data_IF_402878701633
#
_entry.id   IF_402878701633
#
_cell.length_a   1.000
_cell.length_b   1.000
_cell.length_c   1.000
_cell.angle_alpha   90.00
_cell.angle_beta   90.00
_cell.angle_gamma   90.00
#
_symmetry.space_group_name_H-M   'P 1'
#
loop_
_entity.id
_entity.type
_entity.pdbx_description
1 polymer ?
#
# COMPACT_ATOMS: atom_id res chain seq x y z
N UNK A 1 -7.48 -15.49 5.05
CA UNK A 1 -6.68 -14.29 5.19
C UNK A 1 -5.94 -13.98 5.95
N UNK A 2 -5.05 -13.15 5.37
CA UNK A 2 -3.83 -12.73 6.69
C UNK A 2 -4.12 -11.23 7.32
N UNK A 3 -3.71 -10.65 8.34
CA UNK A 3 -4.11 -10.09 8.78
C UNK A 3 -2.47 -9.23 9.37
N UNK A 4 -2.61 -7.96 8.33
CA UNK A 4 -1.40 -6.69 8.46
C UNK A 4 -1.65 -5.76 9.16
N UNK A 5 -0.07 -4.75 9.08
CA UNK A 5 -0.27 -3.55 9.88
C UNK A 5 0.80 -2.41 9.51
N UNK A 6 -0.03 -1.70 9.18
CA UNK A 6 1.28 -0.10 7.81
C UNK A 6 2.17 0.35 9.27
N UNK A 7 2.94 0.35 9.34
CA UNK A 7 4.27 0.80 10.00
C UNK A 7 4.60 2.35 10.28
N UNK A 8 3.80 2.88 9.18
CA UNK A 8 3.85 4.14 8.61
C UNK A 8 2.95 4.78 10.19
N UNK A 9 1.88 4.15 10.84
CA UNK A 9 1.46 4.66 12.38
C UNK A 9 2.68 5.27 13.01
N UNK A 10 3.96 4.68 12.97
CA UNK A 10 5.04 4.45 14.09
C UNK A 10 6.51 5.18 13.25
N UNK A 11 6.25 4.65 12.20
CA UNK A 11 8.05 5.17 11.69
C UNK A 11 7.56 5.37 10.07
N UNK A 12 8.51 5.99 9.35
CA UNK A 12 8.68 6.11 8.10
C UNK A 12 10.15 5.54 7.46
N UNK A 13 10.98 4.66 8.70
CA UNK A 13 12.25 3.77 7.94
C UNK A 13 12.28 2.49 9.39
N UNK A 14 12.99 1.79 9.14
CA UNK A 14 12.95 0.53 10.16
C UNK A 14 14.33 1.04 11.17
N UNK A 15 14.65 0.99 12.18
CA UNK A 15 15.37 0.87 13.33
C UNK A 15 15.16 0.53 14.47
N UNK A 16 16.00 0.00 15.19
CA UNK A 16 16.14 -0.42 16.49
C UNK A 16 14.99 -0.43 17.87
N UNK A 17 14.28 0.73 17.55
CA UNK A 17 12.93 1.23 18.59
C UNK A 17 12.00 0.78 17.86
N UNK A 18 11.79 0.13 16.55
CA UNK A 18 10.86 -0.69 16.46
C UNK A 18 10.35 -1.85 16.42
N UNK A 19 11.85 -2.75 17.49
CA UNK A 19 11.20 -3.67 18.00
C UNK A 19 10.44 -3.81 18.87
N UNK A 20 10.29 -2.95 20.40
CA UNK A 20 9.30 -3.47 20.85
C UNK A 20 8.21 -2.87 20.56
N UNK A 21 7.70 -2.19 19.41
CA UNK A 21 6.47 -2.05 18.74
C UNK A 21 6.33 -3.38 17.91
N UNK A 22 6.87 -3.76 17.17
CA UNK A 22 6.72 -5.37 16.44
C UNK A 22 6.47 -6.46 17.35
N UNK A 23 7.30 -6.50 18.30
CA UNK A 23 6.89 -7.79 19.33
C UNK A 23 5.19 -7.20 19.90
N UNK A 24 5.26 -6.72 20.27
CA UNK A 24 3.39 -5.94 20.58
C UNK A 24 2.39 -6.79 19.33
N UNK A 25 2.82 -5.63 18.09
CA UNK A 25 1.94 -5.76 17.05
C UNK A 25 1.96 -7.66 17.23
N UNK A 26 2.89 -8.51 17.13
CA UNK A 26 2.85 -9.86 17.06
C UNK A 26 2.28 -10.40 18.18
N UNK A 27 2.23 -9.96 19.69
CA UNK A 27 1.44 -10.08 20.70
C UNK A 27 0.18 -9.66 20.81
N UNK A 28 -0.28 -8.62 20.11
CA UNK A 28 -1.75 -8.51 19.25
C UNK A 28 -2.21 -9.61 18.29
N UNK A 29 -1.82 -9.81 17.81
CA UNK A 29 -1.92 -11.78 16.54
C UNK A 29 -2.15 -11.38 15.48
N UNK A 30 -1.49 -10.34 14.92
CA UNK A 30 -1.65 -10.04 13.68
C UNK A 30 -0.74 -10.61 13.12
N UNK A 31 -0.74 -11.38 11.98
CA UNK A 31 -0.27 -12.42 11.14
C UNK A 31 1.78 -11.35 10.67
N UNK A 32 1.51 -10.42 10.42
CA UNK A 32 2.50 -9.70 9.45
C UNK A 32 2.48 -8.25 9.97
N UNK A 33 3.20 -7.56 9.32
CA UNK A 33 3.61 -6.06 9.00
C UNK A 33 4.40 -5.44 8.26
N UNK A 34 3.42 -4.26 7.77
CA UNK A 34 3.56 -3.56 6.26
C UNK A 34 4.91 -2.86 6.35
N UNK A 35 6.43 -2.94 5.91
CA UNK A 35 7.45 -2.11 6.19
C UNK A 35 7.63 -0.83 5.78
N UNK A 36 7.71 0.39 5.83
CA UNK A 36 8.68 1.51 5.04
C UNK A 36 9.55 1.09 4.18
N UNK A 37 9.69 0.93 2.87
CA UNK A 37 11.17 1.18 2.55
C UNK A 37 11.40 2.38 1.70
N UNK A 38 11.83 3.48 2.48
CA UNK A 38 12.12 4.58 2.00
C UNK A 38 13.07 4.71 1.81
N UNK A 39 14.40 4.46 2.98
CA UNK A 39 15.86 3.97 2.93
C UNK A 39 16.04 2.73 2.35
N UNK A 40 17.22 3.00 1.19
CA UNK A 40 17.30 1.68 0.18
C UNK A 40 18.97 1.32 0.86
N UNK A 41 18.91 0.72 2.05
CA UNK A 41 20.07 -0.13 2.71
C UNK A 41 19.11 -1.51 2.93
N UNK A 42 20.17 -2.37 1.40
CA UNK A 42 19.72 -3.87 1.74
C UNK A 42 20.14 -4.87 3.01
N UNK A 43 21.51 -4.30 3.55
CA UNK A 43 21.94 -4.61 4.71
C UNK A 43 21.16 -4.76 5.82
N UNK A 44 20.53 -3.33 6.35
CA UNK A 44 19.23 -2.96 7.37
C UNK A 44 17.77 -3.81 6.96
N UNK A 45 17.76 -3.77 5.76
CA UNK A 45 16.43 -4.32 5.38
C UNK A 45 16.70 -6.12 5.63
N UNK A 46 17.86 -6.87 5.68
CA UNK A 46 18.03 -8.06 5.84
C UNK A 46 17.92 -8.39 7.29
N UNK A 47 18.14 -7.68 7.62
CA UNK A 47 18.52 -7.96 9.11
C UNK A 47 17.39 -7.74 10.06
N UNK A 48 16.32 -7.21 9.09
CA UNK A 48 14.98 -6.98 9.59
C UNK A 48 13.99 -8.56 9.60
N UNK A 49 14.58 -8.72 7.57
CA UNK A 49 13.81 -9.83 7.70
C UNK A 49 14.41 -11.36 8.47
N UNK A 50 15.40 -11.20 8.82
CA UNK A 50 15.84 -12.51 10.01
C UNK A 50 15.24 -11.82 11.29
N UNK A 51 15.35 -11.13 11.55
CA UNK A 51 14.25 -10.35 13.06
C UNK A 51 12.60 -10.23 13.12
N UNK A 52 12.13 -10.61 12.19
CA UNK A 52 10.71 -10.90 11.39
C UNK A 52 10.41 -12.43 11.54
N UNK A 53 11.48 -12.82 10.71
CA UNK A 53 11.33 -14.41 10.84
C UNK A 53 11.34 -15.31 12.15
N UNK A 54 12.51 -14.49 12.95
CA UNK A 54 12.78 -15.24 14.31
C UNK A 54 11.48 -15.00 15.22
N UNK A 55 10.64 -13.89 14.97
CA UNK A 55 9.10 -13.65 15.84
C UNK A 55 8.06 -14.45 15.17
N UNK A 56 8.42 -15.22 14.06
CA UNK A 56 7.60 -15.71 12.86
C UNK A 56 6.33 -14.57 12.68
N UNK A 57 6.96 -13.45 12.00
CA UNK A 57 5.69 -12.63 11.39
C UNK A 57 6.07 -12.31 9.98
N UNK A 58 4.90 -12.74 8.92
CA UNK A 58 5.33 -11.76 7.66
C UNK A 58 5.42 -10.27 7.56
N UNK A 59 5.19 -10.38 6.16
CA UNK A 59 5.44 -9.15 6.12
C UNK A 59 5.30 -8.66 4.78
N UNK A 60 4.69 -7.57 4.57
CA UNK A 60 4.89 -6.51 3.08
C UNK A 60 5.60 -5.73 3.63
N UNK A 61 5.21 -4.50 2.20
CA UNK A 61 6.13 -3.35 2.14
C UNK A 61 5.51 -2.41 1.67
N UNK A 62 5.63 -0.81 1.84
CA UNK A 62 5.84 0.10 1.43
C UNK A 62 6.36 1.12 0.94
N UNK A 63 5.82 1.42 -0.45
CA UNK A 63 7.15 2.64 -1.07
C UNK A 63 6.20 3.91 -1.68
N UNK A 64 6.74 5.10 -2.38
CA UNK A 64 6.15 6.20 -2.39
C UNK A 64 7.07 6.67 -4.09
N UNK A 65 6.78 7.21 -4.81
CA UNK A 65 7.29 7.82 -5.57
C UNK A 65 7.71 9.40 -5.50
N UNK A 66 8.22 10.15 -6.00
CA UNK A 66 8.47 11.83 -5.93
C UNK A 66 9.20 12.23 -7.52
N UNK A 67 8.97 13.45 -7.04
CA UNK A 67 9.29 14.34 -8.16
C UNK A 67 10.39 14.11 -8.82
N UNK A 68 11.68 13.57 -8.16
CA UNK A 68 12.83 13.49 -8.84
C UNK A 68 12.91 11.89 -9.41
N UNK A 69 11.91 11.16 -9.05
CA UNK A 69 11.95 9.56 -10.03
C UNK A 69 10.18 9.79 -9.96
N UNK A 70 9.50 10.28 -11.07
CA UNK A 70 8.26 10.14 -11.23
C UNK A 70 8.20 9.36 -12.41
N UNK A 71 7.36 8.13 -12.42
CA UNK A 71 7.59 7.23 -13.36
C UNK A 71 6.54 7.81 -15.00
N UNK A 72 6.17 9.24 -14.95
CA UNK A 72 4.97 9.96 -15.55
C UNK A 72 5.78 10.76 -16.27
N UNK A 73 7.16 11.67 -15.61
CA UNK A 73 7.64 12.67 -15.90
C UNK A 73 7.73 12.93 -17.52
N UNK A 74 8.15 14.06 -18.00
CA UNK A 74 7.85 14.11 -19.46
C UNK A 74 9.42 14.57 -19.60
N UNK A 75 10.31 14.28 -18.25
CA UNK A 75 11.98 13.96 -18.67
C UNK A 75 12.36 12.37 -18.25
N UNK A 76 12.66 11.83 -19.53
CA UNK A 76 13.64 10.86 -19.82
C UNK A 76 14.43 10.36 -18.80
N UNK A 77 14.90 11.63 -17.96
CA UNK A 77 16.15 11.30 -17.03
C UNK A 77 15.60 10.80 -15.44
N UNK A 78 14.17 11.46 -15.38
CA UNK A 78 13.31 10.85 -14.42
C UNK A 78 12.61 9.92 -14.58
N UNK A 79 12.48 9.90 -15.42
CA UNK A 79 11.94 8.72 -15.68
C UNK A 79 12.93 7.23 -15.17
N UNK A 80 14.04 7.11 -15.81
CA UNK A 80 15.06 6.51 -15.51
C UNK A 80 15.55 6.42 -13.94
N UNK A 81 15.67 7.46 -13.53
CA UNK A 81 15.76 7.61 -12.08
C UNK A 81 14.67 6.47 -11.31
N UNK A 82 13.30 7.08 -11.85
CA UNK A 82 12.33 5.89 -11.13
C UNK A 82 12.52 4.47 -11.48
N UNK A 83 12.91 4.23 -12.68
CA UNK A 83 13.42 2.87 -12.62
C UNK A 83 14.23 2.44 -11.56
N UNK A 84 15.33 3.21 -11.57
CA UNK A 84 16.90 2.92 -10.97
C UNK A 84 16.75 2.56 -9.08
N UNK A 85 15.11 3.33 -8.90
CA UNK A 85 15.03 3.81 -7.55
C UNK A 85 14.14 2.36 -7.18
N UNK A 86 13.01 2.18 -7.90
CA UNK A 86 12.18 1.21 -8.04
C UNK A 86 12.93 -0.38 -7.88
N UNK A 87 14.01 -0.14 -8.83
CA UNK A 87 15.28 -1.98 -8.43
C UNK A 87 15.48 -2.18 -7.51
N UNK A 88 16.45 -1.04 -7.30
CA UNK A 88 16.97 -0.99 -5.71
C UNK A 88 15.89 -0.83 -4.28
N UNK A 89 14.29 -0.59 -4.38
CA UNK A 89 13.30 -0.78 -3.67
C UNK A 89 13.43 -2.39 -3.67
N UNK A 90 13.00 -3.20 -4.81
CA UNK A 90 12.56 -4.39 -4.65
C UNK A 90 14.04 -4.94 -4.26
N UNK A 91 15.32 -4.65 -4.40
CA UNK A 91 16.15 -5.53 -3.60
C UNK A 91 16.47 -5.39 -2.53
N UNK A 92 15.85 -4.51 -1.74
CA UNK A 92 15.43 -4.83 -0.49
C UNK A 92 14.34 -5.32 0.28
N UNK A 93 12.65 -5.52 -0.79
CA UNK A 93 11.98 -6.42 -0.58
C UNK A 93 12.79 -7.63 -0.39
N UNK A 94 13.37 -8.09 -1.70
CA UNK A 94 13.86 -9.22 -1.54
C UNK A 94 15.02 -9.71 -0.25
N UNK A 95 15.88 -8.66 0.16
CA UNK A 95 17.00 -8.53 1.03
C UNK A 95 15.84 -9.14 2.48
N UNK A 96 14.78 -8.11 2.36
CA UNK A 96 13.82 -8.24 3.95
C UNK A 96 13.12 -9.19 3.72
N UNK A 97 13.02 -10.72 2.69
CA UNK A 97 11.99 -11.74 2.42
C UNK A 97 10.48 -11.01 1.78
N UNK A 98 10.30 -9.42 1.59
CA UNK A 98 9.07 -9.23 1.26
C UNK A 98 8.65 -10.18 -0.14
N UNK A 99 7.20 -10.25 -0.22
CA UNK A 99 7.02 -10.54 -1.04
C UNK A 99 5.59 -9.71 -1.94
N UNK A 100 5.18 -9.18 -1.56
CA UNK A 100 4.25 -7.60 -2.17
C UNK A 100 5.01 -6.30 -1.53
N UNK A 101 5.39 -5.47 -2.35
CA UNK A 101 5.31 -4.13 -2.39
C UNK A 101 4.76 -3.53 -2.89
N UNK A 102 3.50 -2.25 -1.96
CA UNK A 102 2.66 -1.76 -2.50
C UNK A 102 2.53 0.29 -2.59
N UNK A 103 2.25 0.66 -2.57
CA UNK A 103 1.66 2.14 -2.62
C UNK A 103 1.45 2.84 -4.06
N UNK A 104 2.06 4.39 -3.87
CA UNK A 104 1.51 4.56 -5.47
C UNK A 104 2.75 4.87 -6.09
N UNK A 105 3.34 3.10 -6.99
CA UNK A 105 4.25 3.54 -7.80
C UNK A 105 4.07 3.74 -9.18
N UNK A 106 2.94 4.35 -9.56
CA UNK A 106 3.13 4.92 -10.89
C UNK A 106 3.50 6.01 -10.83
N UNK A 107 3.17 7.20 -10.01
CA UNK A 107 3.58 8.42 -10.01
C UNK A 107 4.09 9.54 -8.82
N UNK A 108 4.53 10.57 -9.06
CA UNK A 108 4.80 11.06 -7.52
C UNK A 108 3.73 11.42 -7.16
N UNK A 109 3.76 11.44 -5.94
CA UNK A 109 2.37 12.26 -5.04
C UNK A 109 2.74 13.54 -4.78
N UNK A 110 1.71 14.19 -4.96
CA UNK A 110 1.37 15.64 -4.77
C UNK A 110 2.04 16.80 -6.19
N UNK A 111 2.34 16.20 -6.96
CA UNK A 111 2.22 16.42 -8.08
C UNK A 111 1.52 16.81 -9.01
N UNK A 112 0.85 17.71 -9.72
CA UNK A 112 -0.04 17.75 -10.68
C UNK A 112 0.46 18.92 -11.57
N UNK A 113 -0.31 18.83 -12.84
CA UNK A 113 -0.42 18.97 -13.64
C UNK A 113 -0.98 21.01 -14.16
N UNK A 114 -1.98 20.63 -13.11
CA UNK A 114 -3.33 21.23 -13.52
C UNK A 114 -4.31 20.70 -14.08
N UNK A 115 -4.04 19.79 -14.70
CA UNK A 115 -4.92 18.81 -16.08
C UNK A 115 -5.05 17.31 -15.97
N UNK A 116 -6.10 16.89 -16.45
CA UNK A 116 -6.06 15.17 -16.45
C UNK A 116 -4.89 14.57 -17.24
N UNK A 117 -5.01 13.46 -16.25
CA UNK A 117 -3.94 12.80 -17.16
C UNK A 117 -3.25 12.56 -19.01
N UNK A 118 -2.18 12.77 -19.34
CA UNK A 118 -2.59 12.68 -21.03
C UNK A 118 -1.78 10.94 -21.69
N UNK A 119 -2.21 10.77 -22.69
CA UNK A 119 -1.89 9.23 -23.10
C UNK A 119 -0.48 9.10 -23.20
N UNK A 120 0.85 10.20 -23.18
CA UNK A 120 2.07 10.36 -23.05
C UNK A 120 2.68 9.78 -21.93
N UNK A 121 1.68 10.59 -20.96
CA UNK A 121 2.22 10.01 -19.09
C UNK A 121 1.65 8.64 -18.81
N UNK A 122 -0.08 8.33 -19.61
CA UNK A 122 0.04 6.80 -19.25
C UNK A 122 1.20 5.46 -20.36
N UNK A 123 1.08 5.93 -21.17
CA UNK A 123 2.88 5.81 -22.24
C UNK A 123 3.47 5.25 -21.05
N UNK A 124 4.39 6.75 -21.03
CA UNK A 124 5.34 6.85 -19.47
C UNK A 124 5.63 5.82 -18.79
N UNK A 125 4.24 5.82 -17.84
CA UNK A 125 3.99 4.84 -16.77
C UNK A 125 4.16 3.59 -17.14
N UNK A 126 3.60 2.88 -18.21
CA UNK A 126 3.32 1.78 -18.42
C UNK A 126 4.68 0.95 -19.09
N UNK A 127 5.70 2.23 -19.93
CA UNK A 127 7.02 1.71 -20.00
C UNK A 127 7.93 1.64 -19.16
N UNK A 128 7.66 2.44 -17.79
CA UNK A 128 8.28 2.52 -17.05
C UNK A 128 8.12 1.56 -15.81
N UNK A 129 7.11 0.88 -15.68
CA UNK A 129 6.57 -0.62 -15.21
C UNK A 129 7.12 -1.46 -15.65
N UNK A 130 7.01 -1.49 -16.89
CA UNK A 130 7.53 -2.76 -17.58
C UNK A 130 9.10 -3.05 -17.46
N UNK A 131 9.91 -2.14 -17.51
CA UNK A 131 11.39 -1.99 -17.33
C UNK A 131 11.57 -2.74 -16.24
N UNK A 132 10.79 -2.04 -14.79
CA UNK A 132 10.68 -2.99 -13.52
C UNK A 132 10.36 -4.36 -13.43
N UNK A 133 9.17 -4.64 -13.87
CA UNK A 133 8.75 -5.77 -13.71
C UNK A 133 9.93 -7.13 -13.93
N UNK A 134 10.43 -6.91 -15.01
CA UNK A 134 11.50 -7.98 -15.11
C UNK A 134 12.20 -8.20 -13.78
N UNK A 135 12.78 -7.28 -13.04
CA UNK A 135 13.45 -7.25 -12.09
C UNK A 135 12.72 -7.66 -10.66
N UNK A 136 11.83 -7.25 -10.15
CA UNK A 136 10.31 -7.74 -9.82
C UNK A 136 10.07 -8.99 -9.60
N UNK A 137 10.33 -9.90 -11.08
CA UNK A 137 9.94 -10.89 -11.41
C UNK A 137 11.58 -11.82 -10.61
N UNK A 138 12.64 -11.34 -10.68
CA UNK A 138 13.83 -11.93 -9.87
C UNK A 138 13.98 -11.86 -9.06
N UNK A 139 13.45 -10.52 -8.40
CA UNK A 139 13.58 -10.60 -6.73
C UNK A 139 12.81 -11.56 -6.19
N UNK A 140 11.32 -11.99 -6.98
CA UNK A 140 10.33 -12.67 -6.11
C UNK A 140 9.74 -11.85 -5.40
N UNK A 141 9.30 -10.83 -6.00
CA UNK A 141 8.61 -9.63 -5.39
C UNK A 141 7.07 -9.35 -6.30
N UNK A 142 5.51 -8.88 -5.91
CA UNK A 142 5.04 -8.67 -6.34
C UNK A 142 4.27 -6.98 -6.23
N UNK A 143 4.40 -6.29 -7.31
CA UNK A 143 4.32 -4.72 -7.19
C UNK A 143 3.07 -5.02 -7.00
N UNK A 144 2.46 -4.40 -5.97
CA UNK A 144 0.94 -3.98 -5.82
C UNK A 144 0.53 -2.78 -5.73
N UNK A 145 0.87 -1.82 -7.05
CA UNK A 145 0.31 -0.29 -7.47
C UNK A 145 -1.00 0.11 -6.99
N UNK A 146 -0.96 1.37 -6.25
CA UNK A 146 -1.80 1.77 -5.74
C UNK A 146 -2.35 3.08 -6.11
N UNK A 147 -3.86 3.33 -6.52
CA UNK A 147 -4.88 4.47 -7.16
C UNK A 147 -4.40 5.61 -5.53
N UNK A 148 -5.05 6.26 -6.14
CA UNK A 148 -4.74 7.28 -4.67
C UNK A 148 -6.00 8.19 -5.01
N UNK A 149 -6.65 8.70 -3.88
CA UNK A 149 -8.14 9.84 -4.40
C UNK A 149 -7.35 11.19 -4.77
N UNK A 150 -8.16 11.65 -5.84
CA UNK A 150 -8.25 13.04 -6.66
C UNK A 150 -7.09 14.31 -5.49
N UNK A 151 -7.22 14.16 -4.53
CA UNK A 151 -6.04 15.33 -4.18
C UNK A 151 -4.90 14.63 -3.97
N UNK A 152 -4.67 14.01 -3.50
CA UNK A 152 -3.02 13.04 -3.49
C UNK A 152 -2.30 12.89 -5.00
N UNK A 153 -3.18 12.57 -5.93
CA UNK A 153 -2.36 12.41 -7.00
C UNK A 153 -3.24 12.90 -8.02
N UNK A 154 -3.55 12.36 -9.51
CA UNK A 154 -3.74 13.12 -10.39
C UNK A 154 -3.72 12.00 -11.70
N UNK A 155 -2.87 10.87 -11.87
CA UNK A 155 -2.85 10.14 -12.41
C UNK A 155 -3.62 8.78 -12.49
N UNK A 156 -3.53 7.93 -11.91
CA UNK A 156 -4.33 6.78 -11.36
C UNK A 156 -4.93 7.48 -10.28
N UNK A 157 -6.68 7.22 -10.23
CA UNK A 157 -7.08 7.92 -9.31
C UNK A 157 -9.15 7.06 -8.93
N UNK A 158 -8.75 5.81 -9.73
CA UNK A 158 -9.90 5.01 -9.88
C UNK A 158 -9.01 3.65 -10.17
N UNK A 159 -10.11 2.55 -9.49
CA UNK A 159 -9.81 1.13 -9.69
C UNK A 159 -10.12 0.81 -11.40
N UNK A 160 -11.00 1.71 -11.76
CA UNK A 160 -11.14 1.30 -13.37
C UNK A 160 -9.61 1.94 -14.05
N UNK A 161 -8.97 2.95 -13.72
CA UNK A 161 -7.73 3.51 -14.43
C UNK A 161 -6.82 2.81 -14.08
N UNK A 162 -6.77 2.28 -13.18
CA UNK A 162 -5.20 1.49 -12.40
C UNK A 162 -5.46 -0.49 -13.31
N UNK A 163 -6.77 -0.70 -13.02
CA UNK A 163 -7.23 -2.13 -13.75
C UNK A 163 -6.55 -1.93 -15.54
N UNK A 164 -6.16 -0.52 -16.16
CA UNK A 164 -6.60 -0.43 -17.43
C UNK A 164 -4.64 -0.56 -17.63
N UNK A 165 -4.01 0.13 -16.61
CA UNK A 165 -2.77 0.67 -16.30
C UNK A 165 -2.10 -0.81 -15.97
N UNK A 166 -2.53 -1.89 -14.96
CA UNK A 166 -1.78 -3.30 -15.23
C UNK A 166 -2.15 -4.21 -15.95
N UNK A 167 -3.29 -3.92 -16.59
CA UNK A 167 -3.66 -4.69 -18.21
C UNK A 167 -2.40 -3.96 -18.82
N UNK A 168 -2.34 -2.92 -19.51
CA UNK A 168 -1.75 -2.49 -19.95
C UNK A 168 0.35 -2.60 -19.65
N UNK A 169 0.29 -3.09 -18.63
CA UNK A 169 1.62 -2.99 -18.23
C UNK A 169 1.89 -5.04 -18.86
N UNK A 170 0.94 -5.69 -18.61
CA UNK A 170 0.71 -7.02 -18.68
C UNK A 170 2.02 -8.01 -18.32
N UNK A 171 2.05 -7.82 -17.12
CA UNK A 171 3.37 -8.41 -16.22
C UNK A 171 2.38 -9.37 -15.26
N UNK A 172 2.76 -10.63 -14.80
CA UNK A 172 2.37 -11.52 -13.51
C UNK A 172 2.60 -10.79 -11.89
N UNK A 173 3.93 -9.98 -12.03
CA UNK A 173 4.82 -9.54 -11.03
C UNK A 173 4.11 -7.61 -10.93
N UNK A 174 3.24 -7.41 -11.90
CA UNK A 174 2.29 -6.15 -11.34
C UNK A 174 1.05 -6.34 -11.17
N UNK A 175 0.55 -6.00 -10.83
CA UNK A 175 -1.29 -6.16 -9.70
C UNK A 175 -1.23 -5.31 -9.70
N UNK A 176 -2.54 -4.82 -8.73
CA UNK A 176 -3.05 -3.85 -7.80
C UNK A 176 -3.48 -4.25 -6.37
N UNK A 177 -3.55 -3.00 -5.67
CA UNK A 177 -4.21 -2.88 -4.42
C UNK A 177 -5.26 -2.43 -4.16
N UNK A 178 -6.39 -2.41 -3.24
CA UNK A 178 -7.35 -1.94 -3.04
C UNK A 178 -7.38 -1.15 -1.77
N UNK A 179 -7.51 -0.06 -1.67
CA UNK A 179 -7.63 0.80 -0.52
C UNK A 179 -9.16 1.44 -0.47
N UNK A 180 -9.87 1.42 0.84
CA UNK A 180 -10.89 1.55 1.24
C UNK A 180 -11.25 3.37 1.40
N UNK A 181 -9.78 3.61 1.98
CA UNK A 181 -9.93 5.06 2.18
C UNK A 181 -10.21 5.61 0.82
N UNK A 182 -9.61 5.48 -0.21
CA UNK A 182 -9.32 6.21 -1.44
C UNK A 182 -10.75 5.59 -2.57
N UNK A 183 -11.19 4.31 -2.13
CA UNK A 183 -12.30 4.06 -2.78
C UNK A 183 -13.44 4.73 -2.19
N UNK A 184 -13.41 5.01 -1.01
CA UNK A 184 -14.27 5.69 -0.41
C UNK A 184 -14.51 7.54 -0.75
N UNK A 185 -14.05 7.74 -1.37
CA UNK A 185 -13.94 9.36 -2.19
C UNK A 185 -14.54 9.28 -3.33
N UNK A 186 -13.93 8.17 -3.96
CA UNK A 186 -13.36 8.01 -5.58
C UNK A 186 -14.48 7.25 -6.46
N UNK A 187 -14.84 6.26 -5.76
CA UNK A 187 -15.69 5.09 -6.15
C UNK A 187 -17.40 5.74 -6.24
N UNK A 188 -18.32 5.47 -7.26
CA UNK A 188 -19.54 5.51 -7.12
C UNK A 188 -20.37 4.20 -6.26
N UNK A 189 -19.41 2.94 -6.71
CA UNK A 189 -20.10 2.06 -6.41
C UNK A 189 -18.68 0.78 -5.78
N UNK A 190 -18.89 0.74 -4.83
CA UNK A 190 -17.90 0.09 -4.11
C UNK A 190 -17.83 -1.52 -4.30
N UNK A 191 -18.98 -1.93 -4.53
CA UNK A 191 -18.67 -3.62 -4.58
C UNK A 191 -18.69 -3.78 -6.15
N UNK A 192 -19.42 -2.86 -7.32
CA UNK A 192 -19.00 -3.19 -8.82
C UNK A 192 -17.37 -2.73 -8.97
N UNK A 193 -16.66 -2.01 -8.17
CA UNK A 193 -15.13 -1.42 -8.54
C UNK A 193 -14.24 -2.83 -8.00
N UNK A 194 -14.92 -3.49 -6.52
CA UNK A 194 -14.31 -4.52 -6.11
C UNK A 194 -14.18 -5.57 -6.66
N UNK A 195 -15.03 -6.04 -7.74
CA UNK A 195 -15.19 -6.83 -8.37
C UNK A 195 -14.29 -6.76 -10.03
N UNK A 196 -14.43 -5.75 -9.92
CA UNK A 196 -13.75 -5.33 -11.26
C UNK A 196 -12.10 -5.35 -11.46
N UNK A 197 -11.84 -4.96 -9.77
CA UNK A 197 -9.89 -4.88 -9.37
C UNK A 197 -9.92 -6.67 -8.55
N UNK A 198 -10.66 -7.20 -8.38
CA UNK A 198 -10.62 -8.59 -7.82
C UNK A 198 -9.46 -9.48 -8.40
N UNK A 199 -9.40 -9.55 -9.91
CA UNK A 199 -8.63 -10.42 -10.92
C UNK A 199 -6.45 -9.92 -10.25
N UNK A 200 -7.03 -8.83 -10.27
CA UNK A 200 -5.87 -8.08 -10.25
C UNK A 200 -5.13 -7.54 -9.16
N UNK A 201 -6.38 -7.72 -8.10
CA UNK A 201 -5.80 -7.34 -6.20
C UNK A 201 -5.16 -8.57 -5.81
N UNK A 202 -4.16 -7.99 -4.91
CA UNK A 202 -2.89 -8.69 -3.90
C UNK A 202 -2.94 -8.29 -2.73
N UNK A 203 -3.47 -7.23 -2.33
CA UNK A 203 -3.28 -6.44 -1.04
C UNK A 203 -4.69 -5.84 -0.96
N UNK A 204 -5.39 -5.98 0.30
CA UNK A 204 -6.20 -4.65 0.40
C UNK A 204 -6.01 -3.80 1.70
N UNK A 205 -5.27 -2.87 1.85
CA UNK A 205 -5.49 -1.64 3.03
C UNK A 205 -7.09 -1.21 2.92
N UNK A 206 -7.22 -1.49 4.82
CA UNK A 206 -8.32 -1.52 5.48
C UNK A 206 -8.04 -0.36 6.10
N UNK A 207 -8.93 1.04 5.75
CA UNK A 207 -8.49 1.96 6.11
C UNK A 207 -9.67 2.91 6.14
N UNK A 208 -10.07 3.71 7.01
CA UNK A 208 -11.18 4.56 7.39
C UNK A 208 -10.96 5.52 7.09
N UNK A 209 -12.05 6.27 6.85
CA UNK A 209 -12.55 7.86 5.94
C UNK A 209 -11.26 9.17 6.06
N UNK A 210 -10.85 8.87 7.60
CA UNK A 210 -10.34 9.79 8.49
C UNK A 210 -8.72 9.25 8.43
N UNK A 211 -8.75 8.15 8.03
CA UNK A 211 -7.30 7.49 8.25
C UNK A 211 -6.90 6.85 9.57
N UNK A 212 -8.55 6.96 10.54
CA UNK A 212 -8.50 6.71 12.04
C UNK A 212 -8.67 4.91 12.34
N UNK A 213 -9.63 4.61 13.19
CA UNK A 213 -9.65 3.52 13.91
C UNK A 213 -10.72 2.85 12.88
N UNK A 214 -10.64 1.68 11.87
CA UNK A 214 -11.60 1.20 10.91
C UNK A 214 -12.63 0.63 11.98
N UNK A 215 -14.16 1.14 10.57
CA UNK A 215 -15.25 1.12 11.73
C UNK A 215 -15.45 2.50 12.67
N UNK A 216 -15.06 3.35 12.88
CA UNK A 216 -15.74 4.50 13.99
C UNK A 216 -15.97 5.75 12.91
N UNK A 217 -15.67 5.43 11.89
CA UNK A 217 -16.17 6.64 10.55
C UNK A 217 -17.47 5.78 9.85
N UNK A 218 -17.81 6.01 8.36
CA UNK A 218 -18.52 6.15 7.52
C UNK A 218 -17.94 5.41 6.26
N UNK A 219 -16.80 5.03 6.06
CA UNK A 219 -16.96 3.72 5.12
C UNK A 219 -17.85 2.55 5.06
N UNK A 220 -18.12 2.49 4.22
CA UNK A 220 -19.34 1.34 3.79
C UNK A 220 -18.78 -0.05 3.99
N UNK A 221 -18.57 -0.65 5.09
CA UNK A 221 -17.46 -1.80 5.43
C UNK A 221 -18.16 -2.98 5.20
N UNK A 222 -19.51 -3.03 5.29
CA UNK A 222 -20.30 -4.04 5.06
C UNK A 222 -20.39 -4.64 3.54
N UNK A 223 -20.47 -3.81 2.80
CA UNK A 223 -20.92 -3.48 1.17
C UNK A 223 -18.81 -4.18 0.95
N UNK A 224 -17.99 -3.49 1.47
CA UNK A 224 -16.77 -3.74 0.81
C UNK A 224 -16.49 -5.21 1.25
N UNK A 225 -16.39 -5.51 2.09
CA UNK A 225 -16.43 -6.95 2.91
C UNK A 225 -17.43 -8.40 2.33
N UNK A 226 -18.59 -7.71 2.32
CA UNK A 226 -19.51 -8.73 1.35
C UNK A 226 -19.29 -8.52 -0.52
N UNK A 227 -18.59 -7.62 -0.84
CA UNK A 227 -18.28 -7.55 -2.30
C UNK A 227 -16.93 -8.53 -1.93
N UNK A 228 -16.09 -8.20 -1.58
CA UNK A 228 -14.27 -9.06 -1.35
C UNK A 228 -14.89 -10.74 -0.84
N UNK A 229 -15.73 -11.02 -0.45
CA UNK A 229 -16.06 -11.83 -0.12
C UNK A 229 -16.80 -12.68 -1.45
N UNK A 230 -17.55 -11.83 -1.91
CA UNK A 230 -18.03 -12.93 -3.29
C UNK A 230 -17.34 -12.72 -4.58
N UNK A 231 -16.30 -11.57 -4.45
CA UNK A 231 -15.44 -11.93 -5.64
C UNK A 231 -14.18 -12.99 -5.14
N UNK A 232 -14.47 -13.77 -4.16
CA UNK A 232 -13.31 -14.95 -3.68
C UNK A 232 -12.21 -14.36 -2.89
N UNK A 233 -11.76 -12.62 -2.65
CA UNK A 233 -10.74 -12.27 -1.65
C UNK A 233 -10.12 -13.77 -1.08
N UNK A 234 -8.91 -13.96 -0.83
CA UNK A 234 -8.36 -14.50 0.72
C UNK A 234 -6.93 -14.44 0.58
N UNK A 235 -6.78 -12.93 0.56
CA UNK A 235 -4.77 -11.79 1.04
C UNK A 235 -5.02 -11.55 2.49
N UNK A 236 -4.20 -10.74 2.05
CA UNK A 236 -3.65 -9.89 2.96
C UNK A 236 -4.79 -8.42 3.01
N UNK A 237 -4.96 -8.45 4.34
CA UNK A 237 -5.60 -6.86 5.10
C UNK A 237 -5.22 -6.53 5.59
N UNK A 238 -4.47 -5.39 5.39
CA UNK A 238 -3.55 -4.06 6.22
C UNK A 238 -3.95 -3.51 6.51
N UNK A 239 -4.40 -2.95 8.09
CA UNK A 239 -4.93 -1.67 8.51
C UNK A 239 -3.95 -0.66 8.06
N UNK A 240 -4.29 0.25 7.21
CA UNK A 240 -3.43 1.42 7.05
C UNK A 240 -3.76 2.79 7.88
N UNK A 241 -3.39 3.36 8.70
CA UNK A 241 -3.71 4.70 9.58
C UNK A 241 -2.47 5.47 10.02
N UNK A 242 -3.09 6.95 9.81
CA UNK A 242 -2.20 7.53 9.77
C UNK A 242 -2.45 8.55 11.52
N UNK A 243 -1.25 9.19 12.27
CA UNK A 243 -1.37 9.92 13.17
C UNK A 243 -0.49 10.82 13.09
N UNK A 244 -0.09 11.65 14.51
CA UNK A 244 0.67 12.98 14.60
C UNK A 244 2.00 12.66 15.11
N UNK A 245 2.35 11.28 15.21
CA UNK A 245 3.52 10.57 15.99
C UNK A 245 4.57 11.11 14.43
N UNK A 246 4.11 11.01 13.72
CA UNK A 246 5.32 11.29 12.40
C UNK A 246 4.98 12.60 11.76
N UNK A 247 5.06 13.54 11.92
CA UNK A 247 5.17 14.83 11.94
C UNK A 247 5.08 15.13 10.00
N UNK A 248 5.75 14.24 9.28
CA UNK A 248 6.11 14.34 8.26
C UNK A 248 5.22 13.84 7.32
N UNK A 249 4.96 12.40 8.01
CA UNK A 249 3.55 11.72 7.22
C UNK A 249 2.23 12.36 7.51
N UNK A 250 2.28 12.96 8.91
CA UNK A 250 0.90 13.74 8.96
C UNK A 250 0.25 14.75 8.34
N UNK A 251 1.66 15.93 8.06
CA UNK A 251 1.81 17.14 7.05
C UNK A 251 1.14 16.04 5.51
N UNK A 252 1.98 14.70 5.01
CA UNK A 252 1.93 14.62 3.83
C UNK A 252 0.03 13.92 3.46
N UNK A 253 -0.05 13.48 4.58
CA UNK A 253 -1.82 12.64 4.53
C UNK A 253 -2.78 13.70 4.93
N UNK A 254 -2.69 14.70 5.59
CA UNK A 254 -3.40 15.94 6.19
C UNK A 254 -4.05 15.55 7.19
N UNK A 255 -3.00 15.02 8.43
CA UNK A 255 -3.74 14.80 9.73
C UNK A 255 -3.32 16.26 10.33
N UNK A 256 -4.73 16.58 11.03
CA UNK A 256 -4.01 17.91 11.72
C UNK A 256 -5.00 18.08 13.31
N UNK A 257 -5.14 16.73 13.54
CA UNK A 257 -5.56 16.71 14.83
C UNK A 257 -5.78 15.35 15.35
N UNK A 258 -5.63 15.02 16.77
CA UNK A 258 -5.84 13.85 16.95
C UNK A 258 -6.83 12.97 16.89
N UNK A 259 -7.05 11.99 16.57
CA UNK A 259 -8.64 11.02 16.13
C UNK A 259 -8.80 9.87 16.59
N UNK A 260 -7.71 9.34 17.53
CA UNK A 260 -7.39 8.20 18.34
C UNK A 260 -6.51 8.02 19.66
N UNK A 261 -7.06 7.12 20.42
CA UNK A 261 -6.38 7.72 21.78
C UNK A 261 -4.68 7.18 21.88
N UNK A 262 -4.36 6.28 21.09
CA UNK A 262 -3.04 5.64 20.82
C UNK A 262 -2.96 4.97 19.76
N UNK A 263 -1.99 4.81 19.44
CA UNK A 263 -1.51 3.79 18.06
C UNK A 263 -1.62 2.46 18.18
N UNK A 264 -1.35 1.98 19.54
CA UNK A 264 -1.62 0.76 20.06
C UNK A 264 -3.08 0.62 20.35
N UNK A 265 -4.10 1.39 20.97
CA UNK A 265 -5.89 1.05 20.71
C UNK A 265 -6.05 1.08 19.34
N UNK A 266 -5.66 1.76 18.63
CA UNK A 266 -5.76 1.62 17.02
C UNK A 266 -5.41 0.47 16.52
N UNK A 267 -4.07 0.23 16.62
CA UNK A 267 -4.12 -1.71 16.44
C UNK A 267 -4.59 -2.88 17.50
N UNK A 268 -4.97 -2.74 18.23
CA UNK A 268 -6.21 -3.53 18.88
C UNK A 268 -7.01 -3.53 18.28
N UNK A 269 -7.84 -2.17 18.23
CA UNK A 269 -9.35 -2.28 17.78
C UNK A 269 -9.77 -2.49 16.36
N UNK A 270 -8.56 -2.10 15.60
CA UNK A 270 -8.56 -2.55 14.11
C UNK A 270 -8.61 -3.81 13.77
N UNK A 271 -7.76 -4.71 14.39
CA UNK A 271 -7.57 -6.26 14.61
C UNK A 271 -8.84 -6.73 14.84
N UNK A 272 -9.13 -6.40 15.44
CA UNK A 272 -10.88 -7.00 16.46
C UNK A 272 -11.51 -6.76 15.43
N UNK A 273 -11.57 -5.55 14.85
CA UNK A 273 -12.66 -4.82 13.80
C UNK A 273 -12.79 -6.25 12.42
N UNK A 274 -11.09 -6.22 11.71
CA UNK A 274 -11.10 -7.09 11.05
C UNK A 274 -11.90 -8.33 11.15
N UNK A 275 -11.04 -8.94 12.17
CA UNK A 275 -11.60 -10.52 12.75
C UNK A 275 -12.94 -10.70 12.77
N UNK A 276 -13.65 -9.76 13.10
CA UNK A 276 -15.28 -9.79 12.99
C UNK A 276 -15.74 -9.54 11.93
N UNK A 277 -15.41 -8.92 10.97
CA UNK A 277 -15.74 -9.30 9.50
C UNK A 277 -15.59 -10.09 8.74
N UNK A 278 -14.35 -10.55 8.82
CA UNK A 278 -13.65 -11.71 8.25
C UNK A 278 -14.51 -13.06 9.12
N UNK A 279 -14.87 -13.54 9.88
CA UNK A 279 -15.61 -14.39 10.88
C UNK A 279 -16.78 -14.58 10.64
N UNK A 280 -17.63 -13.40 10.29
CA UNK A 280 -19.03 -13.15 10.18
C UNK A 280 -19.03 -13.95 8.54
N UNK A 281 -18.25 -13.98 7.48
CA UNK A 281 -18.37 -13.67 6.28
C UNK A 281 -17.38 -15.26 5.57
N UNK A 282 -16.39 -15.22 6.35
CA UNK A 282 -15.23 -16.55 5.80
C UNK A 282 -15.00 -17.87 6.70
N UNK A 283 -15.68 -17.23 8.00
CA UNK A 283 -16.11 -17.97 8.93
C UNK A 283 -17.14 -19.27 9.09
#
# INVERSE_FOLDING_TARGET
MKYGLNLLLWTDRMHDGMVPIVEKIKALGYHGIEMPIFELDESLHRQWGKRLDELGLERTAVTVRNAGDNPISPSASVRAAAVDAMKKTLDCCHAAGVKILCGPTHSAIGEFTGTGPTEDEFKWGVDTMRQVAAHAAQAGVTIATEYLNRFENYFLTSVEQTVKFVQAVDHPHVRMMYDTFHANIEEKNLAQAIHAAAPYTVLVHVSENDRSIPGTGHVHWDESFDALKAAGYDGWMVVEAFGLALPGIAAATKIWRKMFPSEYQLATDSLAFMKKHVQRRWG
#
